data_IF_322290255308
#
_entry.id   IF_322290255308
#
_cell.length_a   1.000
_cell.length_b   1.000
_cell.length_c   1.000
_cell.angle_alpha   90.00
_cell.angle_beta   90.00
_cell.angle_gamma   90.00
#
_symmetry.space_group_name_H-M   'P 1'
#
loop_
_entity.id
_entity.type
_entity.pdbx_description
1 polymer ?
#
# COMPACT_ATOMS: atom_id res chain seq x y z
N UNK A 1 -6.85 13.83 9.25
CA UNK A 1 -6.93 12.15 9.21
C UNK A 1 -5.54 11.89 10.34
N UNK A 2 -5.69 11.11 10.92
CA UNK A 2 -3.83 10.28 11.38
C UNK A 2 -3.94 9.33 10.43
N UNK A 3 -2.63 9.64 10.27
CA UNK A 3 -1.56 8.24 8.78
C UNK A 3 -0.80 7.32 9.93
N UNK A 4 -0.94 6.59 9.80
CA UNK A 4 -0.59 5.43 10.34
C UNK A 4 -0.62 4.17 9.49
N UNK A 5 0.56 3.60 9.78
CA UNK A 5 0.81 2.00 9.04
C UNK A 5 0.13 0.55 9.98
N UNK A 6 -0.09 -0.29 8.70
CA UNK A 6 -1.03 -1.59 9.04
C UNK A 6 -0.75 -2.61 8.34
N UNK A 7 -1.24 -3.55 8.59
CA UNK A 7 -0.93 -5.04 7.57
C UNK A 7 -2.42 -5.43 7.68
N UNK A 8 -2.82 -5.87 5.77
CA UNK A 8 -4.27 -6.10 5.72
C UNK A 8 -4.48 -7.57 6.26
N UNK A 9 -5.54 -7.62 6.87
CA UNK A 9 -5.50 -9.09 7.48
C UNK A 9 -6.24 -10.26 6.38
N UNK A 10 -7.46 -9.47 6.25
CA UNK A 10 -8.40 -10.06 5.09
C UNK A 10 -9.30 -8.92 4.38
N UNK A 11 -9.80 -9.52 2.90
CA UNK A 11 -11.01 -9.05 2.38
C UNK A 11 -12.45 -8.87 3.13
N UNK A 12 -13.03 -8.32 3.51
CA UNK A 12 -14.69 -8.09 3.74
C UNK A 12 -15.40 -8.77 3.10
N UNK A 13 -15.13 -8.04 1.53
CA UNK A 13 -16.17 -7.99 0.27
C UNK A 13 -16.35 -6.50 0.06
N UNK A 14 -17.27 -6.40 -0.66
CA UNK A 14 -17.97 -4.78 -0.99
C UNK A 14 -16.83 -4.00 -1.27
N UNK A 15 -15.38 -4.18 -1.53
CA UNK A 15 -14.15 -3.45 -1.43
C UNK A 15 -13.48 -2.97 -0.49
N UNK A 16 -14.35 -3.21 1.13
CA UNK A 16 -13.19 -3.31 2.59
C UNK A 16 -12.78 -4.04 2.66
N UNK A 17 -11.89 -3.83 3.33
CA UNK A 17 -10.27 -4.51 3.80
C UNK A 17 -10.30 -4.43 5.11
N UNK A 18 -10.05 -5.35 6.06
CA UNK A 18 -9.78 -5.23 7.52
C UNK A 18 -8.15 -5.25 7.51
N UNK A 19 -7.80 -4.18 8.15
CA UNK A 19 -6.38 -3.61 8.56
C UNK A 19 -6.15 -3.82 10.05
N UNK A 20 -4.83 -4.49 10.21
CA UNK A 20 -4.69 -4.06 11.87
C UNK A 20 -3.49 -3.43 11.71
N UNK A 21 -3.33 -2.52 12.95
CA UNK A 21 -2.86 -1.19 12.73
C UNK A 21 -1.65 -1.38 13.53
N UNK A 22 -0.51 -1.33 13.15
CA UNK A 22 0.76 -0.94 14.41
C UNK A 22 0.96 0.01 15.38
N UNK A 23 0.32 0.85 15.14
CA UNK A 23 -0.34 1.92 16.05
C UNK A 23 -1.39 2.66 16.18
N UNK A 24 -2.30 2.68 17.13
CA UNK A 24 -2.26 1.84 18.41
C UNK A 24 -2.34 0.00 18.51
N UNK A 25 -1.08 -0.67 18.88
CA UNK A 25 -1.16 -1.71 18.98
C UNK A 25 -2.72 -3.08 18.90
N UNK A 26 -2.70 -3.63 17.52
CA UNK A 26 -3.71 -4.74 17.91
C UNK A 26 -5.03 -3.93 17.80
N UNK A 27 -5.36 -2.99 17.28
CA UNK A 27 -6.66 -2.24 16.62
C UNK A 27 -7.02 -2.57 15.16
N UNK A 28 -8.31 -2.96 14.97
CA UNK A 28 -8.52 -3.31 13.94
C UNK A 28 -9.93 -2.46 13.21
N UNK A 29 -9.06 -1.85 11.73
CA UNK A 29 -10.04 -1.26 10.99
C UNK A 29 -10.35 -1.81 9.62
N UNK A 30 -11.88 -1.33 9.15
CA UNK A 30 -12.23 -1.19 8.29
C UNK A 30 -12.18 -0.16 7.24
N UNK A 31 -11.06 -0.68 6.07
CA UNK A 31 -10.70 0.39 5.23
C UNK A 31 -11.29 0.08 4.00
N UNK A 32 -11.46 1.33 3.13
CA UNK A 32 -11.71 1.66 1.98
C UNK A 32 -10.33 2.09 0.93
N UNK A 33 -10.06 1.06 -0.42
CA UNK A 33 -8.88 1.39 -0.83
C UNK A 33 -9.11 2.93 -1.63
N UNK A 34 -8.02 4.23 -1.48
CA UNK A 34 -8.43 5.10 -2.16
C UNK A 34 -8.50 5.43 -3.53
N UNK A 35 -9.13 6.61 -3.95
CA UNK A 35 -9.12 6.54 -5.50
C UNK A 35 -8.22 6.41 -6.41
N UNK A 36 -6.98 6.95 -5.66
CA UNK A 36 -5.71 6.90 -6.51
C UNK A 36 -5.15 5.72 -6.73
N UNK A 37 -5.10 4.31 -5.72
CA UNK A 37 -5.15 2.85 -5.60
C UNK A 37 -6.01 2.56 -7.17
N UNK A 38 -7.26 2.31 -6.87
CA UNK A 38 -8.16 2.01 -8.06
C UNK A 38 -7.66 2.70 -9.55
N UNK A 39 -7.24 4.01 -9.50
CA UNK A 39 -6.61 4.79 -11.12
C UNK A 39 -5.18 3.88 -11.21
N UNK A 40 -4.52 3.82 -10.37
CA UNK A 40 -3.40 3.08 -10.88
C UNK A 40 -3.62 1.85 -10.93
N UNK A 41 -4.85 0.91 -10.51
CA UNK A 41 -4.20 -0.61 -10.86
C UNK A 41 -3.87 -1.23 -9.41
N UNK A 42 -3.93 -0.89 -7.90
CA UNK A 42 -2.62 -1.11 -7.14
C UNK A 42 -3.70 -1.89 -6.64
N UNK A 43 -3.16 -3.60 -6.89
CA UNK A 43 -3.82 -4.68 -5.94
C UNK A 43 -3.81 -4.80 -4.52
N UNK A 44 -4.81 -4.83 -3.80
CA UNK A 44 -4.19 -4.69 -2.00
C UNK A 44 -4.51 -6.52 -2.21
N UNK A 45 -3.80 -7.51 -1.49
CA UNK A 45 -4.03 -8.62 -0.93
C UNK A 45 -3.81 -8.82 0.78
N UNK A 46 -4.18 -9.78 1.38
CA UNK A 46 -4.08 -10.04 2.62
C UNK A 46 -2.67 -10.17 2.92
N UNK A 47 -1.88 -10.08 3.98
CA UNK A 47 -0.16 -9.79 4.37
C UNK A 47 0.41 -8.51 3.54
N UNK A 48 -0.60 -7.53 3.22
CA UNK A 48 0.69 -6.24 2.15
C UNK A 48 0.07 -5.08 3.43
N UNK A 49 1.37 -4.47 4.01
CA UNK A 49 2.10 -3.46 4.43
C UNK A 49 1.35 -2.15 3.74
N UNK A 50 0.57 -1.21 4.39
CA UNK A 50 -0.33 -0.40 3.98
C UNK A 50 0.16 0.71 4.95
N UNK A 51 -0.50 1.83 4.39
CA UNK A 51 -0.65 2.99 4.79
C UNK A 51 -2.23 3.64 4.61
N UNK A 52 -2.50 3.97 5.97
CA UNK A 52 -4.10 4.02 6.78
C UNK A 52 -3.81 5.60 7.25
N UNK A 53 -4.87 6.37 6.23
CA UNK A 53 -5.49 7.33 6.62
C UNK A 53 -6.98 7.42 7.88
N UNK A 54 -6.98 7.79 8.87
CA UNK A 54 -7.75 7.27 9.69
C UNK A 54 -8.70 8.88 10.42
N UNK A 55 -10.00 8.75 10.40
CA UNK A 55 -10.36 9.66 11.05
C UNK A 55 -10.19 9.89 12.46
N UNK A 56 -9.92 10.99 12.93
CA UNK A 56 -8.68 11.33 14.29
C UNK A 56 -10.58 11.14 15.13
N UNK A 57 -11.62 10.89 14.55
CA UNK A 57 -12.88 11.06 15.50
C UNK A 57 -13.15 9.23 15.56
N UNK A 58 -12.57 8.67 14.90
CA UNK A 58 -13.46 6.90 14.34
C UNK A 58 -11.90 6.09 14.04
N UNK A 59 -11.31 5.33 14.83
CA UNK A 59 -10.30 4.92 14.61
C UNK A 59 -10.60 3.35 14.05
N UNK A 60 -11.79 3.08 13.88
CA UNK A 60 -12.32 1.79 13.25
C UNK A 60 -12.70 2.27 11.92
N UNK A 61 -12.59 3.23 11.43
CA UNK A 61 -12.70 3.35 9.91
C UNK A 61 -11.53 4.05 9.46
N UNK A 62 -11.30 3.79 8.01
CA UNK A 62 -9.93 4.28 7.62
C UNK A 62 -10.23 4.47 5.93
N UNK A 63 -8.49 4.44 5.50
CA UNK A 63 -8.43 4.32 3.63
C UNK A 63 -7.33 4.44 3.58
N UNK A 64 -7.29 3.79 2.80
CA UNK A 64 -5.77 3.32 2.42
C UNK A 64 -4.82 3.76 1.46
N UNK A 65 -4.24 4.35 1.48
CA UNK A 65 -3.59 5.93 0.76
C UNK A 65 -2.30 5.04 -0.14
N UNK A 66 -1.70 4.29 0.50
CA UNK A 66 -0.29 3.61 -0.10
C UNK A 66 -0.46 2.02 0.17
N UNK A 67 0.20 1.10 -0.48
CA UNK A 67 0.97 0.41 -0.63
C UNK A 67 2.46 0.21 -0.45
N UNK A 68 2.90 -0.56 0.63
CA UNK A 68 4.64 -0.60 0.47
C UNK A 68 5.01 -1.82 -0.34
N UNK A 69 5.69 -1.20 -1.05
CA UNK A 69 6.44 -2.37 -2.07
C UNK A 69 7.38 -3.19 -1.21
N UNK A 70 7.30 -4.35 -1.75
CA UNK A 70 7.87 -5.21 -1.12
C UNK A 70 9.30 -5.51 -1.79
N UNK A 71 10.51 -4.58 -1.04
CA UNK A 71 11.42 -4.68 -1.42
C UNK A 71 12.06 -5.56 -2.38
N UNK A 72 11.87 -6.71 -2.16
CA UNK A 72 12.28 -8.11 -2.70
C UNK A 72 12.42 -8.26 -4.21
N UNK A 73 11.44 -7.31 -4.87
CA UNK A 73 11.31 -7.42 -6.65
C UNK A 73 11.15 -6.55 -7.34
N UNK A 74 11.98 -5.21 -7.07
CA UNK A 74 12.38 -4.34 -7.93
C UNK A 74 13.77 -4.50 -8.55
N UNK A 75 13.77 -5.33 -10.05
CA UNK A 75 15.36 -5.15 -10.26
C UNK A 75 15.86 -3.64 -10.98
N UNK A 76 16.85 -3.40 -10.52
CA UNK A 76 17.19 -2.32 -10.21
C UNK A 76 17.19 -1.71 -11.82
N UNK A 77 16.33 -0.69 -12.62
CA UNK A 77 16.16 -0.15 -13.86
C UNK A 77 17.16 0.77 -13.73
N UNK A 78 18.85 0.44 -13.52
CA UNK A 78 19.74 1.06 -13.95
C UNK A 78 19.95 0.67 -15.44
N UNK A 79 19.73 1.58 -16.01
CA UNK A 79 19.95 1.74 -17.83
C UNK A 79 21.41 1.19 -18.16
N UNK A 80 21.80 0.23 -19.19
CA UNK A 80 22.67 -0.36 -19.82
C UNK A 80 22.97 -0.20 -21.10
N UNK A 81 23.96 0.67 -21.61
CA UNK A 81 24.70 0.84 -23.03
C UNK A 81 24.71 2.37 -23.04
N UNK A 82 25.90 2.96 -23.00
CA UNK A 82 27.25 2.38 -23.90
C UNK A 82 27.37 3.31 -25.14
N UNK A 83 28.22 4.29 -25.29
CA UNK A 83 27.90 4.58 -27.01
C UNK A 83 29.12 3.66 -27.55
N UNK A 84 28.82 2.90 -28.48
CA UNK A 84 29.57 2.27 -29.51
C UNK A 84 30.98 2.41 -29.82
N UNK A 85 31.95 1.99 -29.41
CA UNK A 85 33.54 1.58 -30.03
C UNK A 85 33.29 1.78 -31.50
N UNK A 86 33.56 2.48 -32.50
CA UNK A 86 33.88 1.63 -33.98
C UNK A 86 32.95 2.27 -34.70
N UNK A 87 33.01 2.64 -36.00
CA UNK A 87 34.65 2.60 -36.88
C UNK A 87 34.01 4.08 -38.12
N UNK A 88 34.41 5.10 -38.53
CA UNK A 88 35.41 4.97 -39.57
C UNK A 88 36.46 6.02 -39.75
#
# INVERSE_FOLDING_TARGET
MIETSGVIEKEQGNGFYLVTLEQPEGHQCLCRAAGKLTKFRIKLLAGDKVLVEISPYDLSRGRITYRERNAGNAKPTTNKNNPKRNNK
#
